data_IF_536790992388
#
_entry.id   IF_536790992388
#
_cell.length_a   1.000
_cell.length_b   1.000
_cell.length_c   1.000
_cell.angle_alpha   90.00
_cell.angle_beta   90.00
_cell.angle_gamma   90.00
#
_symmetry.space_group_name_H-M   'P 1'
#
loop_
_entity.id
_entity.type
_entity.pdbx_description
1 polymer ?
#
# COMPACT_ATOMS: atom_id res chain seq x y z
N UNK A 1 36.00 64.62 -67.64
CA UNK A 1 36.97 63.76 -67.78
C UNK A 1 36.76 63.52 -66.46
N UNK A 2 37.49 62.10 -66.61
CA UNK A 2 37.23 61.37 -64.59
C UNK A 2 38.56 61.24 -64.40
N UNK A 3 38.67 62.57 -64.18
CA UNK A 3 39.99 62.83 -63.42
C UNK A 3 40.06 61.59 -62.53
N UNK A 4 40.66 60.41 -62.25
CA UNK A 4 40.90 59.42 -61.46
C UNK A 4 42.35 59.90 -60.67
N UNK A 5 42.23 61.21 -59.74
CA UNK A 5 42.51 61.72 -58.84
C UNK A 5 42.87 60.61 -57.24
N UNK A 6 43.85 60.95 -56.67
CA UNK A 6 44.13 60.60 -55.21
C UNK A 6 43.09 60.60 -54.33
N UNK A 7 41.91 61.46 -54.37
CA UNK A 7 40.98 62.07 -53.85
C UNK A 7 40.16 60.69 -53.54
N UNK A 8 39.73 60.43 -54.93
CA UNK A 8 38.52 59.37 -55.08
C UNK A 8 39.39 57.61 -54.49
N UNK A 9 40.13 57.83 -54.24
CA UNK A 9 41.39 56.46 -53.26
C UNK A 9 41.06 57.06 -51.82
N UNK A 10 41.12 58.12 -51.71
CA UNK A 10 41.05 58.47 -50.12
C UNK A 10 39.13 58.50 -50.17
N UNK A 11 38.18 58.82 -50.83
CA UNK A 11 36.96 58.53 -50.60
C UNK A 11 36.82 56.98 -50.85
N UNK A 12 37.67 56.07 -51.17
CA UNK A 12 37.03 54.77 -51.01
C UNK A 12 37.34 54.09 -49.80
N UNK A 13 38.54 54.55 -49.43
CA UNK A 13 39.49 54.50 -48.27
C UNK A 13 38.40 54.65 -46.85
N UNK A 14 37.81 55.90 -46.95
CA UNK A 14 37.00 56.51 -46.15
C UNK A 14 35.47 55.93 -46.06
N UNK A 15 34.88 55.63 -47.41
CA UNK A 15 34.06 54.28 -47.80
C UNK A 15 33.57 52.87 -46.60
N UNK A 16 35.00 52.31 -47.38
CA UNK A 16 35.54 51.00 -46.12
C UNK A 16 35.45 51.32 -45.15
N UNK A 17 36.21 52.00 -44.71
CA UNK A 17 36.46 51.97 -43.16
C UNK A 17 35.02 52.44 -42.46
N UNK A 18 34.11 53.53 -43.03
CA UNK A 18 32.97 53.58 -42.46
C UNK A 18 31.97 52.13 -42.62
N UNK A 19 32.23 51.56 -43.55
CA UNK A 19 31.60 50.27 -43.93
C UNK A 19 31.97 49.27 -42.67
N UNK A 20 32.59 49.27 -42.11
CA UNK A 20 33.70 48.78 -41.45
C UNK A 20 33.72 48.89 -39.60
N UNK A 21 33.81 50.33 -39.33
CA UNK A 21 32.94 50.84 -38.56
C UNK A 21 31.34 50.16 -38.04
N UNK A 22 30.55 50.33 -39.58
CA UNK A 22 29.05 50.07 -39.28
C UNK A 22 29.21 48.36 -39.00
N UNK A 23 29.71 47.59 -39.34
CA UNK A 23 29.71 46.06 -39.38
C UNK A 23 30.18 45.96 -38.00
N UNK A 24 31.01 46.84 -37.15
CA UNK A 24 31.21 46.38 -35.89
C UNK A 24 29.96 46.93 -34.98
N UNK A 25 29.82 48.09 -35.52
CA UNK A 25 28.60 48.92 -34.67
C UNK A 25 27.23 48.69 -34.76
N UNK A 26 26.82 48.34 -35.91
CA UNK A 26 24.90 47.83 -36.13
C UNK A 26 25.01 46.26 -36.48
N UNK A 27 25.93 45.64 -37.22
CA UNK A 27 25.68 43.89 -38.09
C UNK A 27 25.70 43.57 -36.76
N UNK A 28 26.99 43.31 -36.19
CA UNK A 28 26.77 42.20 -35.25
C UNK A 28 26.11 42.21 -33.94
N UNK A 29 25.60 43.93 -33.09
CA UNK A 29 24.71 43.66 -32.54
C UNK A 29 23.35 43.13 -32.66
N UNK A 30 23.13 43.58 -34.24
CA UNK A 30 21.33 43.12 -34.31
C UNK A 30 21.46 41.39 -34.48
N UNK A 31 22.66 40.98 -35.21
CA UNK A 31 22.60 39.50 -34.82
C UNK A 31 22.54 39.07 -33.86
N UNK A 32 23.14 39.56 -32.99
CA UNK A 32 23.08 39.04 -31.41
C UNK A 32 21.68 39.39 -30.69
N UNK A 33 21.30 40.08 -31.24
CA UNK A 33 20.01 40.37 -30.41
C UNK A 33 18.78 39.58 -31.07
N UNK A 34 18.98 39.23 -32.28
CA UNK A 34 17.94 38.03 -33.21
C UNK A 34 18.22 36.78 -32.38
N UNK A 35 19.68 36.20 -32.46
CA UNK A 35 20.09 35.10 -31.76
C UNK A 35 19.61 35.23 -30.20
N UNK A 36 19.73 36.00 -29.53
CA UNK A 36 19.60 36.03 -28.35
C UNK A 36 17.84 35.66 -28.25
N UNK A 37 17.06 36.33 -29.03
CA UNK A 37 15.39 36.31 -29.10
C UNK A 37 14.86 34.71 -29.49
N UNK A 38 15.48 34.43 -30.59
CA UNK A 38 15.07 32.93 -31.06
C UNK A 38 15.91 31.78 -29.77
N UNK A 39 17.22 32.13 -29.50
CA UNK A 39 17.25 31.38 -28.04
C UNK A 39 16.45 30.90 -26.97
N UNK A 40 16.21 32.33 -26.58
CA UNK A 40 14.89 32.76 -25.58
C UNK A 40 13.78 32.08 -25.99
N UNK A 41 13.06 31.83 -27.15
CA UNK A 41 12.22 30.96 -27.42
C UNK A 41 11.89 29.55 -27.56
N UNK A 42 13.22 29.09 -28.66
CA UNK A 42 13.66 28.19 -28.29
C UNK A 42 13.52 27.13 -26.79
N UNK A 43 14.56 28.25 -26.19
CA UNK A 43 14.44 27.24 -24.26
C UNK A 43 13.68 27.59 -24.06
N UNK A 44 12.35 28.35 -23.90
CA UNK A 44 10.69 28.42 -23.48
C UNK A 44 10.29 27.36 -24.08
N UNK A 45 9.92 27.18 -25.57
CA UNK A 45 9.41 25.74 -26.15
C UNK A 45 10.19 24.69 -25.65
N UNK A 46 11.02 24.76 -25.71
CA UNK A 46 12.12 23.07 -24.64
C UNK A 46 11.46 22.83 -23.43
N UNK A 47 11.53 23.86 -22.29
CA UNK A 47 11.12 24.09 -21.10
C UNK A 47 9.65 23.53 -20.79
N UNK A 48 8.74 23.95 -21.96
CA UNK A 48 7.25 24.30 -21.86
C UNK A 48 7.28 22.01 -22.31
N UNK A 49 8.18 21.90 -23.19
CA UNK A 49 7.60 20.16 -23.38
C UNK A 49 8.24 19.38 -22.67
N UNK A 50 9.38 20.01 -22.07
CA UNK A 50 9.96 19.30 -20.95
C UNK A 50 9.49 19.27 -19.76
N UNK A 51 8.41 20.48 -19.25
CA UNK A 51 7.40 20.26 -18.56
C UNK A 51 6.03 19.62 -18.41
N UNK A 52 5.73 19.47 -19.58
CA UNK A 52 4.63 18.81 -19.93
C UNK A 52 4.87 17.22 -20.24
N UNK A 53 6.27 16.72 -20.44
CA UNK A 53 6.62 15.43 -20.68
C UNK A 53 7.08 14.84 -19.30
N UNK A 54 7.12 15.81 -18.02
CA UNK A 54 7.48 15.46 -16.90
C UNK A 54 6.23 15.09 -16.12
N UNK A 55 5.17 16.22 -16.50
CA UNK A 55 3.76 16.22 -15.47
C UNK A 55 3.12 14.74 -15.77
N UNK A 56 3.29 14.40 -17.41
CA UNK A 56 2.53 13.70 -17.36
C UNK A 56 3.13 12.09 -17.53
N UNK A 57 4.58 12.25 -17.34
CA UNK A 57 5.27 11.11 -16.81
C UNK A 57 4.65 10.85 -14.79
N UNK A 58 4.96 11.81 -14.10
CA UNK A 58 4.33 12.02 -12.79
C UNK A 58 3.31 11.74 -12.90
N UNK A 59 2.10 12.31 -13.06
CA UNK A 59 0.84 11.86 -13.47
C UNK A 59 0.40 10.09 -13.74
N UNK A 60 1.33 9.49 -15.03
CA UNK A 60 0.70 8.00 -15.23
C UNK A 60 1.71 7.02 -14.03
N UNK A 61 2.69 7.59 -13.12
CA UNK A 61 3.70 7.17 -12.15
C UNK A 61 2.81 7.39 -10.94
N UNK A 62 1.67 8.19 -10.58
CA UNK A 62 1.10 8.48 -9.58
C UNK A 62 -0.10 7.24 -9.85
N UNK A 63 -1.10 7.51 -10.60
CA UNK A 63 -2.09 6.54 -11.26
C UNK A 63 -1.33 5.05 -11.23
N UNK A 64 -0.73 4.91 -11.70
CA UNK A 64 0.37 3.85 -11.46
C UNK A 64 0.04 2.88 -9.72
N UNK A 65 1.06 3.99 -9.15
CA UNK A 65 0.96 3.64 -7.84
C UNK A 65 -0.65 3.62 -6.74
N UNK A 66 -1.24 4.27 -7.40
CA UNK A 66 -3.00 4.39 -7.35
C UNK A 66 -3.25 2.90 -7.26
N UNK A 67 -3.60 2.61 -8.48
CA UNK A 67 -3.66 1.38 -9.11
C UNK A 67 -3.29 -0.08 -8.06
N UNK A 68 -1.79 -0.01 -7.79
CA UNK A 68 -1.00 -0.95 -6.90
C UNK A 68 -1.36 -1.02 -5.40
N UNK A 69 -1.46 0.38 -4.97
CA UNK A 69 -2.28 -0.04 -3.43
C UNK A 69 -3.31 -0.30 -3.39
N UNK A 70 -4.54 0.14 -4.69
CA UNK A 70 -5.50 0.16 -4.50
C UNK A 70 -5.33 -2.21 -4.56
N UNK A 71 -5.19 -2.40 -5.48
CA UNK A 71 -5.20 -4.23 -5.49
C UNK A 71 -4.45 -4.13 -3.76
N UNK A 72 -3.25 -3.95 -3.85
CA UNK A 72 -2.79 -4.40 -2.54
C UNK A 72 -3.80 -4.48 -1.14
N UNK A 73 -4.16 -3.18 -1.04
CA UNK A 73 -5.39 -3.32 0.06
C UNK A 73 -6.73 -4.13 -0.08
N UNK A 74 -6.87 -4.40 -1.50
CA UNK A 74 -7.76 -5.65 -1.97
C UNK A 74 -7.34 -6.97 -1.33
N UNK A 75 -6.08 -6.98 -1.36
CA UNK A 75 -5.63 -8.56 -1.25
C UNK A 75 -4.91 -8.44 -0.01
N UNK A 76 -4.98 -7.40 0.75
CA UNK A 76 -4.49 -7.98 2.41
C UNK A 76 -5.85 -7.69 2.66
N UNK A 77 -7.01 -7.53 2.56
CA UNK A 77 -8.74 -7.58 2.61
C UNK A 77 -8.82 -8.82 2.93
N UNK A 78 -8.68 -9.73 2.03
CA UNK A 78 -8.93 -10.81 1.33
C UNK A 78 -8.32 -11.80 2.35
N UNK A 79 -6.95 -11.36 2.21
CA UNK A 79 -5.95 -12.25 3.68
C UNK A 79 -6.57 -12.27 4.71
N UNK A 80 -6.69 -10.96 5.43
CA UNK A 80 -7.52 -10.62 6.14
C UNK A 80 -8.67 -11.35 7.14
N UNK A 81 -9.53 -11.40 6.07
CA UNK A 81 -10.67 -12.21 6.22
C UNK A 81 -10.34 -13.86 6.18
N UNK A 82 -9.63 -14.49 5.30
CA UNK A 82 -9.47 -15.71 5.46
C UNK A 82 -8.57 -16.31 6.43
N UNK A 83 -7.91 -15.43 7.12
CA UNK A 83 -7.13 -15.36 7.72
C UNK A 83 -8.19 -15.35 9.47
N UNK A 84 -9.07 -14.42 9.44
CA UNK A 84 -10.50 -14.63 10.23
C UNK A 84 -11.35 -15.48 10.25
N UNK A 85 -11.81 -15.91 9.20
CA UNK A 85 -12.57 -17.20 9.08
C UNK A 85 -11.54 -18.71 9.45
N UNK A 86 -10.74 -18.89 9.34
CA UNK A 86 -9.90 -19.75 9.67
C UNK A 86 -9.68 -19.55 11.13
N UNK A 87 -9.40 -19.00 11.77
CA UNK A 87 -8.95 -18.78 13.18
C UNK A 87 -10.87 -18.87 14.00
N UNK A 88 -11.57 -18.07 13.54
CA UNK A 88 -13.26 -18.98 13.56
C UNK A 88 -13.55 -19.97 13.96
N UNK A 89 -12.92 -20.65 12.91
CA UNK A 89 -13.39 -22.06 12.65
C UNK A 89 -12.49 -22.84 13.74
N UNK A 90 -10.99 -22.30 13.93
CA UNK A 90 -10.72 -22.60 15.09
C UNK A 90 -11.18 -22.45 16.32
N UNK A 91 -11.26 -21.75 16.34
CA UNK A 91 -11.78 -21.09 17.83
C UNK A 91 -12.90 -21.52 18.38
N UNK A 92 -14.13 -21.90 17.64
CA UNK A 92 -15.27 -22.86 17.72
C UNK A 92 -15.36 -24.33 17.35
N UNK A 93 -14.30 -24.95 16.64
CA UNK A 93 -13.55 -26.21 16.73
C UNK A 93 -13.13 -26.42 18.32
N UNK A 94 -11.83 -26.12 19.11
CA UNK A 94 -12.00 -26.00 20.26
C UNK A 94 -12.95 -26.37 21.13
N UNK A 95 -13.70 -24.97 21.14
CA UNK A 95 -14.81 -24.61 22.19
C UNK A 95 -15.57 -25.76 21.81
N UNK A 96 -16.43 -26.45 20.80
CA UNK A 96 -16.79 -27.71 20.36
C UNK A 96 -16.36 -28.90 20.95
N UNK A 97 -15.06 -28.96 21.01
CA UNK A 97 -14.02 -29.90 21.53
C UNK A 97 -13.82 -30.38 22.60
N UNK A 98 -14.18 -28.83 23.78
CA UNK A 98 -13.90 -28.74 24.53
C UNK A 98 -15.50 -29.07 25.65
N UNK A 99 -16.42 -28.51 24.99
CA UNK A 99 -17.95 -29.10 25.37
C UNK A 99 -18.46 -30.47 25.15
N UNK A 100 -17.50 -31.24 24.33
CA UNK A 100 -17.49 -32.47 24.38
C UNK A 100 -17.23 -33.04 25.42
N UNK A 101 -16.03 -32.60 25.86
CA UNK A 101 -15.35 -33.54 26.91
C UNK A 101 -15.88 -32.98 28.23
N UNK A 102 -15.98 -31.56 28.32
CA UNK A 102 -17.22 -31.88 29.29
C UNK A 102 -18.50 -32.22 29.80
N UNK A 103 -18.78 -32.54 28.57
CA UNK A 103 -20.18 -33.77 28.45
C UNK A 103 -19.85 -35.04 28.83
N UNK A 104 -19.26 -35.18 28.27
CA UNK A 104 -18.11 -36.73 28.20
C UNK A 104 -17.88 -37.06 30.21
N UNK A 105 -16.91 -36.48 30.17
CA UNK A 105 -16.37 -36.34 31.50
C UNK A 105 -17.72 -36.28 32.91
N UNK A 106 -18.93 -35.36 32.49
CA UNK A 106 -20.05 -35.09 33.49
C UNK A 106 -20.71 -36.42 33.31
N UNK A 107 -21.19 -36.92 32.29
CA UNK A 107 -22.05 -38.60 31.81
C UNK A 107 -20.68 -39.74 32.83
N UNK A 108 -19.98 -39.27 32.99
CA UNK A 108 -18.60 -40.05 33.51
C UNK A 108 -19.05 -40.41 35.53
N UNK A 109 -18.81 -38.75 35.51
CA UNK A 109 -18.95 -38.63 36.87
C UNK A 109 -20.66 -38.91 37.49
N UNK A 110 -21.73 -39.09 36.45
CA UNK A 110 -23.06 -39.01 36.98
C UNK A 110 -23.18 -40.55 37.75
N UNK A 111 -22.50 -41.18 36.33
CA UNK A 111 -22.59 -42.74 36.15
C UNK A 111 -21.91 -43.67 37.33
N UNK A 112 -20.60 -42.64 37.92
CA UNK A 112 -19.63 -43.04 39.14
C UNK A 112 -20.78 -42.93 40.63
N UNK A 113 -21.30 -41.69 40.21
CA UNK A 113 -21.84 -41.26 41.75
C UNK A 113 -23.26 -42.24 41.82
N UNK A 114 -24.41 -42.42 40.14
CA UNK A 114 -25.18 -43.18 40.50
C UNK A 114 -24.85 -44.64 41.08
N UNK A 115 -23.93 -45.32 40.81
CA UNK A 115 -23.32 -46.59 41.01
C UNK A 115 -22.82 -46.81 42.48
N UNK A 116 -21.94 -45.47 43.16
CA UNK A 116 -22.01 -45.00 44.50
C UNK A 116 -23.25 -45.20 45.20
N UNK A 117 -24.19 -44.73 44.89
CA UNK A 117 -25.29 -44.25 46.01
C UNK A 117 -25.89 -46.07 45.36
N UNK A 118 -26.39 -46.40 44.34
CA UNK A 118 -26.61 -47.57 44.59
C UNK A 118 -26.57 -48.41 45.29
N UNK A 119 -24.94 -48.73 45.38
CA UNK A 119 -24.20 -49.36 46.36
C UNK A 119 -24.83 -49.11 47.66
N UNK A 120 -24.13 -47.71 48.17
CA UNK A 120 -24.72 -47.28 49.02
C UNK A 120 -26.18 -47.60 50.08
N UNK A 121 -27.37 -47.67 49.11
CA UNK A 121 -28.83 -47.82 49.40
C UNK A 121 -29.09 -49.04 49.68
N UNK A 122 -27.90 -50.24 48.91
CA UNK A 122 -28.07 -51.77 48.80
C UNK A 122 -27.65 -51.91 50.48
N UNK A 123 -26.53 -51.07 50.80
CA UNK A 123 -25.84 -51.38 52.55
C UNK A 123 -26.92 -51.18 53.30
N UNK A 124 -27.24 -49.89 53.13
CA UNK A 124 -28.69 -49.09 54.05
C UNK A 124 -29.60 -50.30 53.66
N UNK A 125 -30.56 -50.82 53.19
CA UNK A 125 -31.01 -51.83 53.45
C UNK A 125 -31.14 -53.70 54.06
N UNK A 126 -29.62 -53.66 53.58
CA UNK A 126 -29.33 -54.59 54.56
C UNK A 126 -29.03 -54.40 55.80
N UNK A 127 -29.03 -53.03 56.21
CA UNK A 127 -28.55 -52.89 57.64
C UNK A 127 -30.22 -52.70 58.62
N UNK A 128 -31.48 -52.43 57.28
CA UNK A 128 -32.37 -51.90 57.90
C UNK A 128 -32.90 -53.55 58.50
N UNK A 129 -32.54 -54.54 57.28
CA UNK A 129 -33.28 -56.03 57.56
C UNK A 129 -32.87 -56.94 58.71
N UNK A 130 -31.34 -56.37 58.69
CA UNK A 130 -30.70 -57.06 59.91
C UNK A 130 -31.21 -56.35 60.98
N UNK A 131 -31.53 -55.17 61.54
CA UNK A 131 -32.17 -54.25 62.40
C UNK A 131 -33.53 -54.83 62.63
N UNK A 132 -34.25 -55.29 61.51
CA UNK A 132 -35.45 -55.70 61.37
C UNK A 132 -35.84 -57.22 61.93
N UNK A 133 -34.89 -58.15 61.57
CA UNK A 133 -34.72 -59.28 61.99
C UNK A 133 -34.07 -59.40 63.65
N UNK A 134 -33.32 -58.80 64.00
CA UNK A 134 -33.12 -58.35 65.41
C UNK A 134 -34.05 -58.16 66.29
N UNK A 135 -35.32 -57.37 65.99
CA UNK A 135 -36.45 -56.97 66.36
C UNK A 135 -37.07 -58.06 66.85
N UNK A 136 -37.52 -58.77 66.05
CA UNK A 136 -38.18 -60.08 65.40
C UNK A 136 -37.42 -61.06 66.89
N UNK A 137 -36.54 -61.64 66.84
CA UNK A 137 -36.05 -62.26 67.34
C UNK A 137 -36.10 -62.20 68.89
N UNK A 138 -35.70 -60.90 69.20
CA UNK A 138 -35.90 -59.99 70.47
C UNK A 138 -37.67 -60.46 71.53
N UNK A 139 -38.63 -60.65 70.74
CA UNK A 139 -39.57 -60.87 71.49
C UNK A 139 -39.56 -62.69 71.74
#
# INVERSE_FOLDING_TARGET
MLDLNITLVFQLVNFFIAIFVLNILLIRPIRTIIKKRNGVMDNLAGEADNFESQAAERLANYEAELARARQDAGLTREEGRNAGLTEQQSIVGTAQKSAREILADTRRSLREQAEATLSELRNQVSDFSARLADRLIKN
#
